data_IF_072279107113
#
_entry.id   IF_072279107113
#
_cell.length_a   1.000
_cell.length_b   1.000
_cell.length_c   1.000
_cell.angle_alpha   90.00
_cell.angle_beta   90.00
_cell.angle_gamma   90.00
#
_symmetry.space_group_name_H-M   'P 1'
#
loop_
_entity.id
_entity.type
_entity.pdbx_description
1 polymer ?
#
# COMPACT_ATOMS: atom_id res chain seq x y z
N UNK A 1 -1.37 -32.72 66.46
CA UNK A 1 -1.34 -33.47 65.37
C UNK A 1 -2.14 -33.74 64.24
N UNK A 2 -2.03 -33.56 63.18
CA UNK A 2 -1.14 -32.85 62.14
C UNK A 2 -2.03 -32.62 60.80
N UNK A 3 -2.36 -31.20 60.71
CA UNK A 3 -2.53 -30.87 59.10
C UNK A 3 -3.82 -31.39 58.20
N UNK A 4 -4.57 -30.25 57.74
CA UNK A 4 -4.92 -29.29 56.62
C UNK A 4 -4.55 -29.70 55.60
N UNK A 5 -5.21 -30.04 54.26
CA UNK A 5 -4.91 -29.81 52.96
C UNK A 5 -6.56 -29.50 52.71
N UNK A 6 -7.02 -28.26 52.82
CA UNK A 6 -6.51 -27.05 51.40
C UNK A 6 -7.54 -27.93 50.42
N UNK A 7 -8.79 -26.98 50.07
CA UNK A 7 -9.71 -26.61 48.72
C UNK A 7 -8.94 -25.60 48.54
N UNK A 8 -8.54 -26.10 46.94
CA UNK A 8 -8.21 -25.18 45.79
C UNK A 8 -8.31 -25.68 44.47
N UNK A 9 -9.90 -25.85 43.81
CA UNK A 9 -10.10 -26.21 42.60
C UNK A 9 -9.37 -25.13 41.82
N UNK A 10 -8.11 -25.11 41.19
CA UNK A 10 -7.40 -24.41 40.10
C UNK A 10 -8.47 -24.38 39.25
N UNK A 11 -9.20 -23.09 38.55
CA UNK A 11 -9.92 -22.90 37.48
C UNK A 11 -8.99 -21.95 36.47
N UNK A 12 -8.03 -23.15 35.65
CA UNK A 12 -7.40 -22.92 34.78
C UNK A 12 -8.15 -22.05 33.80
N UNK A 13 -8.34 -20.77 34.00
CA UNK A 13 -8.64 -19.99 32.37
C UNK A 13 -7.93 -20.07 31.51
N UNK A 14 -8.67 -21.16 30.40
CA UNK A 14 -7.81 -20.65 29.46
C UNK A 14 -7.94 -19.33 28.61
N UNK A 15 -7.80 -18.49 28.78
CA UNK A 15 -7.13 -17.53 28.53
C UNK A 15 -6.93 -17.59 27.10
N UNK A 16 -7.70 -18.06 25.77
CA UNK A 16 -7.31 -18.39 24.13
C UNK A 16 -6.38 -17.18 24.11
N UNK A 17 -5.51 -16.87 24.10
CA UNK A 17 -4.75 -16.03 23.51
C UNK A 17 -5.61 -15.79 21.82
N UNK A 18 -6.45 -15.36 21.58
CA UNK A 18 -6.97 -14.86 20.02
C UNK A 18 -5.52 -14.29 18.91
N UNK A 19 -5.41 -15.42 18.27
CA UNK A 19 -4.32 -14.62 17.36
C UNK A 19 -4.75 -13.31 16.63
N UNK A 20 -3.78 -12.35 16.92
CA UNK A 20 -3.96 -10.95 16.50
C UNK A 20 -4.66 -11.45 15.15
N UNK A 21 -5.63 -11.22 14.12
CA UNK A 21 -6.57 -11.53 12.93
C UNK A 21 -5.40 -10.74 12.07
N UNK A 22 -4.22 -11.03 11.43
CA UNK A 22 -3.40 -9.98 10.89
C UNK A 22 -4.18 -9.04 9.54
N UNK A 23 -3.45 -8.03 9.62
CA UNK A 23 -4.82 -7.17 9.14
C UNK A 23 -5.14 -7.29 7.41
N UNK A 24 -6.12 -7.09 7.44
CA UNK A 24 -6.65 -7.52 5.68
C UNK A 24 -5.76 -7.21 4.71
N UNK A 25 -5.00 -6.14 4.83
CA UNK A 25 -4.14 -5.43 4.12
C UNK A 25 -3.07 -4.80 5.54
N UNK A 26 -1.73 -5.35 4.83
CA UNK A 26 -0.65 -4.94 6.28
C UNK A 26 0.70 -4.18 5.63
N UNK A 27 0.53 -2.76 5.40
CA UNK A 27 1.13 -1.63 4.94
C UNK A 27 2.48 -1.48 5.85
N UNK A 28 3.66 -1.80 5.64
CA UNK A 28 4.70 -1.31 6.40
C UNK A 28 5.47 0.03 6.01
N UNK A 29 6.07 0.18 4.65
CA UNK A 29 6.87 1.14 4.20
C UNK A 29 6.88 1.77 2.94
N UNK A 30 6.84 2.75 3.61
CA UNK A 30 6.84 4.01 2.07
C UNK A 30 7.99 4.37 1.19
N UNK A 31 8.27 3.54 0.21
CA UNK A 31 9.13 4.27 -0.78
C UNK A 31 9.01 5.11 -1.91
N UNK A 32 10.36 6.28 -1.59
CA UNK A 32 9.95 7.39 -2.70
C UNK A 32 10.76 7.03 -4.06
N UNK A 33 9.90 6.99 -4.79
CA UNK A 33 10.41 6.50 -6.10
C UNK A 33 11.69 7.81 -7.08
N UNK A 34 11.45 8.71 -6.62
CA UNK A 34 12.36 10.04 -7.34
C UNK A 34 13.31 10.70 -6.13
N UNK A 35 14.47 10.92 -6.62
CA UNK A 35 15.42 11.49 -5.50
C UNK A 35 14.88 12.80 -4.20
N UNK A 36 15.59 13.00 -3.68
CA UNK A 36 14.55 14.06 -2.76
C UNK A 36 14.86 15.39 -3.43
N UNK A 37 16.00 15.28 -3.73
CA UNK A 37 16.59 16.51 -4.43
C UNK A 37 15.41 17.35 -5.62
N UNK A 38 14.84 16.45 -6.15
CA UNK A 38 13.26 16.66 -7.03
C UNK A 38 12.44 16.40 -5.75
N UNK A 39 12.14 16.17 -5.19
CA UNK A 39 10.78 15.89 -4.39
C UNK A 39 11.14 17.09 -3.41
N UNK A 40 12.09 17.84 -2.76
CA UNK A 40 11.77 18.80 -1.94
C UNK A 40 11.17 19.84 -2.41
N UNK A 41 11.24 20.42 -3.80
CA UNK A 41 11.00 21.40 -4.21
C UNK A 41 9.34 21.33 -4.20
N UNK A 42 8.74 20.16 -4.41
CA UNK A 42 7.74 19.79 -5.42
C UNK A 42 6.41 19.65 -4.44
N UNK A 43 6.81 18.89 -2.99
CA UNK A 43 6.24 19.25 -2.06
C UNK A 43 5.91 20.18 -1.18
N UNK A 44 5.36 21.39 -1.08
CA UNK A 44 5.44 21.96 -0.51
C UNK A 44 4.93 22.00 1.62
N UNK A 45 4.48 20.91 1.44
CA UNK A 45 3.86 20.42 3.09
C UNK A 45 3.80 18.59 2.91
N UNK A 46 4.86 18.43 3.60
CA UNK A 46 4.82 17.07 3.60
C UNK A 46 4.28 16.49 4.79
N UNK A 47 3.63 17.18 5.15
CA UNK A 47 2.70 16.55 6.48
C UNK A 47 1.19 16.47 5.65
N UNK A 48 0.89 17.01 4.84
CA UNK A 48 -0.50 16.86 4.18
C UNK A 48 -0.05 15.70 3.24
N UNK A 49 1.19 15.52 2.59
CA UNK A 49 1.26 14.08 1.79
C UNK A 49 1.42 12.67 2.67
N UNK A 50 1.86 13.03 4.02
CA UNK A 50 1.59 11.95 4.67
C UNK A 50 0.16 11.58 5.06
N UNK A 51 -0.43 12.43 5.55
CA UNK A 51 -1.75 12.14 5.95
C UNK A 51 -2.87 11.74 4.51
N UNK A 52 -2.33 11.71 3.13
CA UNK A 52 -2.86 11.47 2.06
C UNK A 52 -2.44 10.30 1.73
N UNK A 53 -1.33 9.77 2.21
CA UNK A 53 -0.73 8.15 1.70
C UNK A 53 -1.74 7.80 2.47
N UNK A 54 -1.45 7.50 3.98
CA UNK A 54 -2.23 7.12 4.85
C UNK A 54 -4.05 6.91 4.50
N UNK A 55 -4.36 7.96 4.69
CA UNK A 55 -5.92 7.97 3.72
C UNK A 55 -5.76 6.92 2.79
N UNK A 56 -5.27 6.98 1.44
CA UNK A 56 -5.24 6.18 0.34
C UNK A 56 -4.69 4.89 0.52
N UNK A 57 -4.17 4.36 1.63
CA UNK A 57 -3.67 3.26 1.85
C UNK A 57 -5.02 2.87 2.53
N UNK A 58 -5.58 3.37 3.59
CA UNK A 58 -6.61 3.35 4.46
C UNK A 58 -7.86 2.33 3.70
N UNK A 59 -7.91 3.54 2.23
CA UNK A 59 -9.25 3.19 1.51
C UNK A 59 -9.06 1.82 0.61
N UNK A 60 -7.83 1.35 0.40
CA UNK A 60 -7.36 0.06 -0.57
C UNK A 60 -7.34 -1.19 1.12
N UNK A 61 -6.81 -0.83 2.15
CA UNK A 61 -7.60 -2.03 3.13
C UNK A 61 -8.83 -2.28 3.28
N UNK A 62 -10.06 -1.07 3.20
CA UNK A 62 -11.01 -1.36 3.32
C UNK A 62 -11.64 -2.38 2.47
N UNK A 63 -11.54 -2.28 0.90
CA UNK A 63 -11.49 -2.74 -0.12
C UNK A 63 -11.22 -4.34 0.23
N UNK A 64 -9.54 -4.39 0.81
CA UNK A 64 -9.64 -6.05 0.86
C UNK A 64 -10.29 -6.45 2.21
N UNK A 65 -10.69 -5.72 3.29
CA UNK A 65 -11.17 -6.01 4.22
C UNK A 65 -12.45 -6.39 4.28
N UNK A 66 -12.96 -6.31 2.75
CA UNK A 66 -14.53 -6.79 2.52
C UNK A 66 -14.59 -7.62 1.52
N UNK A 67 -13.38 -8.00 0.88
CA UNK A 67 -12.85 -9.25 0.26
C UNK A 67 -12.96 -10.44 0.19
N UNK A 68 -13.48 -11.14 -0.30
CA UNK A 68 -13.16 -12.88 0.14
C UNK A 68 -11.56 -12.97 0.33
N UNK A 69 -11.32 -13.54 1.39
CA UNK A 69 -10.02 -14.21 1.49
C UNK A 69 -9.73 -15.13 0.50
N UNK A 70 -8.43 -14.31 -0.34
CA UNK A 70 -7.34 -15.11 -1.13
C UNK A 70 -6.19 -15.41 -0.51
N UNK A 71 -5.15 -15.97 -1.43
CA UNK A 71 -4.06 -16.71 -1.14
C UNK A 71 -3.44 -15.17 -0.29
N UNK A 72 -2.22 -16.07 0.67
CA UNK A 72 -1.12 -14.55 1.12
C UNK A 72 -0.55 -13.94 -0.16
N UNK A 73 -0.58 -13.26 -0.23
CA UNK A 73 0.31 -12.01 -1.67
C UNK A 73 0.85 -10.51 -0.89
N UNK A 74 1.99 -10.39 -1.29
CA UNK A 74 2.55 -9.13 -1.21
C UNK A 74 3.36 -7.96 -2.34
N UNK A 75 3.20 -6.93 -1.89
CA UNK A 75 3.54 -6.07 -3.04
C UNK A 75 3.31 -4.60 -3.09
N UNK A 76 2.82 -3.81 -3.54
CA UNK A 76 2.95 -2.71 -3.82
C UNK A 76 1.84 -1.56 -4.47
N UNK A 77 1.56 -0.43 -3.49
CA UNK A 77 0.17 0.44 -3.65
C UNK A 77 1.46 1.23 -4.33
N UNK A 78 1.25 1.42 -5.52
CA UNK A 78 1.69 2.69 -6.14
C UNK A 78 0.94 4.06 -6.41
N UNK A 79 1.35 5.05 -6.11
CA UNK A 79 0.81 6.49 -6.15
C UNK A 79 1.35 7.46 -6.96
N UNK A 80 0.75 7.80 -7.90
CA UNK A 80 1.43 9.19 -8.76
C UNK A 80 0.34 10.96 -8.64
N UNK A 81 1.01 11.88 -8.05
CA UNK A 81 0.11 13.17 -7.57
C UNK A 81 0.73 13.85 -8.64
N UNK A 82 0.10 14.74 -9.39
CA UNK A 82 0.24 15.48 -10.10
C UNK A 82 -0.39 17.10 -9.81
N UNK A 83 0.59 18.37 -10.09
CA UNK A 83 0.12 19.69 -9.91
C UNK A 83 -1.71 19.64 -10.29
N UNK A 84 -2.34 20.42 -9.82
CA UNK A 84 -3.71 20.54 -9.98
C UNK A 84 -5.03 19.88 -9.11
N UNK A 85 -3.85 19.28 -8.11
CA UNK A 85 -4.81 18.19 -7.07
C UNK A 85 -5.36 16.64 -7.84
N UNK A 86 -4.77 16.15 -8.50
CA UNK A 86 -4.83 15.08 -9.48
C UNK A 86 -4.08 14.11 -9.19
N UNK A 87 -4.78 12.58 -8.89
CA UNK A 87 -3.85 11.18 -8.78
C UNK A 87 -4.22 10.31 -9.57
N UNK A 88 -3.40 9.62 -9.34
CA UNK A 88 -3.54 8.16 -9.99
C UNK A 88 -3.01 6.77 -9.30
N UNK A 89 -3.38 5.67 -9.50
CA UNK A 89 -2.70 4.60 -8.71
C UNK A 89 -2.64 3.36 -9.43
N UNK A 90 -1.30 2.45 -8.94
CA UNK A 90 -1.38 1.47 -9.67
C UNK A 90 -1.04 0.50 -8.56
N UNK A 91 -1.10 -1.08 -9.03
CA UNK A 91 -0.82 -1.99 -7.91
C UNK A 91 0.23 -3.16 -8.77
N UNK A 92 0.78 -3.63 -7.92
CA UNK A 92 2.30 -4.73 -7.98
C UNK A 92 2.42 -5.84 -7.18
N UNK A 93 1.02 -6.80 -7.08
CA UNK A 93 1.18 -7.74 -6.38
C UNK A 93 1.64 -9.07 -6.58
N UNK A 94 2.26 -9.67 -6.24
CA UNK A 94 2.37 -11.22 -6.15
C UNK A 94 2.20 -12.63 -5.47
N UNK A 95 1.51 -13.60 -5.66
CA UNK A 95 0.68 -13.28 -6.27
C UNK A 95 -0.67 -12.03 -7.04
N UNK A 96 -0.76 -11.90 -8.08
CA UNK A 96 -1.78 -11.05 -8.38
C UNK A 96 -2.82 -10.93 -7.98
N UNK A 97 -3.76 -9.89 -8.13
CA UNK A 97 -5.33 -10.03 -7.05
C UNK A 97 -6.52 -9.80 -8.24
N UNK A 98 -6.94 -10.82 -7.81
CA UNK A 98 -8.44 -10.72 -8.76
C UNK A 98 -8.45 -9.37 -9.64
N UNK A 99 -9.06 -9.37 -10.62
CA UNK A 99 -8.84 -7.83 -11.26
C UNK A 99 -10.10 -6.79 -11.09
N UNK A 100 -11.66 -7.64 -10.91
CA UNK A 100 -12.26 -6.83 -9.90
C UNK A 100 -12.03 -5.80 -8.54
N UNK A 101 -10.91 -6.60 -7.79
CA UNK A 101 -10.04 -6.71 -6.40
C UNK A 101 -9.34 -5.17 -6.82
N UNK A 102 -8.76 -5.80 -7.80
CA UNK A 102 -7.77 -4.41 -7.99
C UNK A 102 -8.30 -2.98 -8.55
N UNK A 103 -8.92 -3.44 -9.39
CA UNK A 103 -9.66 -2.36 -9.81
C UNK A 103 -10.14 -1.39 -8.97
N UNK A 104 -11.34 -2.06 -7.99
CA UNK A 104 -11.89 -1.47 -6.55
C UNK A 104 -10.55 -0.73 -5.86
N UNK A 105 -9.76 -1.47 -5.36
CA UNK A 105 -8.65 -1.03 -4.73
C UNK A 105 -8.00 0.39 -5.67
N UNK A 106 -7.65 0.67 -6.69
CA UNK A 106 -7.64 1.68 -7.69
C UNK A 106 -8.33 2.88 -7.61
N UNK A 107 -9.50 2.08 -7.63
CA UNK A 107 -10.68 3.22 -7.34
C UNK A 107 -10.87 4.23 -6.28
N UNK A 108 -10.47 3.18 -5.07
CA UNK A 108 -10.92 3.44 -3.90
C UNK A 108 -9.36 4.27 -3.41
N UNK A 109 -7.98 4.39 -4.23
CA UNK A 109 -7.45 5.13 -3.75
C UNK A 109 -7.60 6.41 -4.33
N UNK A 110 -7.89 6.23 -5.43
CA UNK A 110 -8.39 7.84 -6.25
C UNK A 110 -9.56 8.69 -6.34
N UNK A 111 -10.15 8.02 -5.23
CA UNK A 111 -10.99 8.68 -4.40
C UNK A 111 -10.93 9.86 -3.24
N UNK A 112 -9.38 9.55 -2.89
CA UNK A 112 -8.97 10.88 -2.15
C UNK A 112 -8.34 11.80 -2.80
N UNK A 113 -8.84 12.93 -2.18
CA UNK A 113 -8.27 14.22 -2.66
C UNK A 113 -6.87 14.38 -2.55
N UNK A 114 -5.69 14.63 -3.51
CA UNK A 114 -4.63 14.71 -2.72
C UNK A 114 -4.16 15.61 -2.28
N UNK A 115 -2.84 16.54 -1.93
CA UNK A 115 -2.32 17.30 -1.44
C UNK A 115 -2.34 18.34 -2.64
N UNK A 116 -1.92 19.50 -2.89
CA UNK A 116 -0.55 20.15 -3.66
C UNK A 116 0.69 20.07 -3.93
N UNK A 117 1.06 19.66 -4.80
CA UNK A 117 1.76 19.04 -5.37
C UNK A 117 2.38 20.48 -6.83
N UNK A 118 3.80 20.55 -6.42
CA UNK A 118 4.16 21.82 -7.90
C UNK A 118 5.49 21.36 -8.88
N UNK A 119 6.11 21.48 -9.93
CA UNK A 119 6.64 21.58 -10.18
C UNK A 119 7.24 20.08 -11.25
N UNK A 120 6.04 19.30 -10.70
CA UNK A 120 6.58 17.98 -11.49
C UNK A 120 4.89 17.02 -10.79
N UNK A 121 5.08 15.65 -11.31
CA UNK A 121 4.45 14.76 -10.27
C UNK A 121 5.31 14.20 -9.21
N UNK A 122 4.60 13.74 -8.51
CA UNK A 122 5.70 12.96 -6.92
C UNK A 122 5.04 11.52 -6.87
N UNK A 123 6.05 10.69 -7.28
CA UNK A 123 5.82 9.54 -7.72
C UNK A 123 5.95 8.48 -6.34
N UNK A 124 5.39 7.66 -5.82
CA UNK A 124 5.91 7.09 -4.49
C UNK A 124 4.79 5.56 -4.07
N UNK A 125 5.51 4.31 -4.09
CA UNK A 125 5.05 3.61 -3.61
C UNK A 125 4.71 2.96 -1.95
N UNK A 126 3.90 2.37 -1.56
CA UNK A 126 3.68 1.44 -0.28
C UNK A 126 3.69 0.41 -0.25
N UNK A 127 4.32 -0.24 0.23
CA UNK A 127 5.07 -2.32 0.53
C UNK A 127 3.62 -2.62 1.44
N UNK A 128 2.59 -3.59 0.49
CA UNK A 128 1.63 -3.59 1.36
C UNK A 128 1.86 -5.55 1.19
N UNK A 129 1.29 -6.17 2.35
CA UNK A 129 1.11 -7.75 2.41
C UNK A 129 -0.65 -7.73 2.77
N UNK A 130 -0.72 -9.08 1.51
CA UNK A 130 -2.45 -8.79 1.71
C UNK A 130 -3.01 -10.51 2.36
N UNK A 131 -3.77 -10.44 3.48
CA UNK A 131 -3.99 -12.31 3.99
C UNK A 131 -3.24 -13.05 4.28
N UNK A 132 -2.41 -12.12 4.80
CA UNK A 132 -1.28 -12.55 5.93
C UNK A 132 0.27 -12.63 5.08
N UNK A 133 -0.16 -12.27 4.07
CA UNK A 133 1.70 -11.63 3.05
C UNK A 133 2.69 -10.95 3.73
N UNK A 134 3.35 -10.85 3.59
CA UNK A 134 4.82 -9.79 4.55
C UNK A 134 4.74 -9.02 3.71
N UNK A 135 5.24 -7.85 4.25
CA UNK A 135 6.32 -6.90 3.33
C UNK A 135 6.86 -7.33 1.95
N UNK A 136 6.99 -7.07 0.63
CA UNK A 136 7.55 -7.70 -0.48
C UNK A 136 9.09 -7.15 -0.18
N UNK A 137 9.65 -8.42 -0.16
CA UNK A 137 11.39 -8.29 -0.69
C UNK A 137 11.79 -7.73 -1.07
N UNK A 138 11.16 -7.40 -2.54
CA UNK A 138 11.75 -6.10 -3.45
C UNK A 138 11.19 -4.96 -3.60
N UNK A 139 12.36 -4.04 -3.54
CA UNK A 139 12.41 -2.53 -3.31
C UNK A 139 12.18 -1.42 -4.33
N UNK A 140 11.85 -2.16 -5.03
CA UNK A 140 10.58 -0.82 -6.32
C UNK A 140 9.55 -1.87 -6.99
N UNK A 141 8.73 -1.37 -6.87
CA UNK A 141 7.43 -1.57 -8.15
C UNK A 141 8.07 -1.61 -9.38
N UNK A 142 7.08 -2.52 -9.91
CA UNK A 142 7.05 -2.97 -11.53
C UNK A 142 5.66 -3.35 -11.65
N UNK A 143 4.87 -2.16 -11.78
CA UNK A 143 2.96 -2.44 -11.96
C UNK A 143 3.37 -3.05 -13.61
N UNK A 144 1.79 -3.48 -14.27
CA UNK A 144 2.26 -4.52 -15.55
C UNK A 144 2.09 -2.95 -16.71
N UNK A 145 1.80 -1.62 -16.34
CA UNK A 145 1.37 -0.89 -17.43
C UNK A 145 2.61 0.12 -17.40
N UNK A 146 3.95 -0.56 -16.32
CA UNK A 146 4.83 0.39 -16.58
C UNK A 146 5.59 -0.23 -17.27
N UNK A 147 5.67 -1.77 -16.66
CA UNK A 147 6.87 -2.40 -17.79
C UNK A 147 6.26 -3.01 -19.27
N UNK A 148 5.02 -2.56 -19.36
CA UNK A 148 4.54 -2.36 -21.10
C UNK A 148 4.81 -1.38 -21.61
N UNK A 149 5.43 -0.10 -20.60
CA UNK A 149 5.42 1.50 -21.33
C UNK A 149 6.93 1.13 -21.71
N UNK A 150 7.51 0.57 -20.51
CA UNK A 150 9.53 0.30 -20.61
C UNK A 150 9.87 -0.29 -21.75
N UNK A 151 9.02 -1.71 -21.76
CA UNK A 151 9.47 -2.48 -23.17
C UNK A 151 8.98 -1.93 -24.19
N UNK A 152 7.54 -0.71 -24.78
CA UNK A 152 7.64 0.00 -25.85
C UNK A 152 8.70 0.82 -25.66
N UNK A 153 9.16 1.42 -24.46
CA UNK A 153 10.43 2.64 -25.15
C UNK A 153 11.57 1.85 -25.01
N UNK A 154 11.55 0.35 -24.98
CA UNK A 154 13.50 -0.32 -25.28
C UNK A 154 14.49 0.57 -24.58
N UNK A 155 13.90 1.02 -23.32
CA UNK A 155 15.16 1.29 -22.17
C UNK A 155 14.40 1.67 -21.26
N UNK A 156 15.10 1.93 -19.71
CA UNK A 156 14.43 2.33 -18.95
C UNK A 156 13.71 3.86 -18.47
N UNK A 157 13.06 4.04 -17.50
CA UNK A 157 12.45 5.64 -17.71
C UNK A 157 12.33 5.84 -16.36
N UNK A 158 12.32 7.17 -15.88
CA UNK A 158 12.31 7.66 -14.96
C UNK A 158 10.93 7.76 -14.49
N UNK A 159 10.72 7.10 -12.92
CA UNK A 159 9.28 7.25 -12.57
C UNK A 159 8.16 8.38 -13.20
N UNK A 160 8.65 9.91 -13.41
CA UNK A 160 7.95 10.95 -13.46
C UNK A 160 7.71 10.30 -14.76
N UNK A 161 8.47 10.33 -15.86
CA UNK A 161 8.54 10.12 -17.12
C UNK A 161 7.71 8.98 -17.82
N UNK A 162 7.88 7.68 -17.46
CA UNK A 162 6.65 6.56 -16.71
C UNK A 162 5.39 7.24 -16.54
N UNK A 163 5.25 7.58 -15.67
CA UNK A 163 3.30 8.22 -14.95
C UNK A 163 3.07 8.84 -15.96
N UNK A 164 4.01 9.77 -16.80
CA UNK A 164 3.35 11.06 -17.70
C UNK A 164 2.91 10.25 -18.90
N UNK A 165 3.80 9.10 -19.45
CA UNK A 165 3.83 8.83 -20.27
C UNK A 165 2.27 7.98 -20.67
N UNK A 166 2.15 6.79 -19.15
CA UNK A 166 0.83 5.62 -19.07
C UNK A 166 -0.24 6.74 -18.30
N UNK A 167 -0.12 7.63 -17.63
CA UNK A 167 -1.14 8.50 -17.06
C UNK A 167 -2.26 9.01 -18.16
N UNK A 168 -3.60 8.58 -18.68
CA UNK A 168 -4.16 8.60 -19.77
C UNK A 168 -5.79 9.99 -18.94
N UNK A 169 -6.00 10.95 -19.21
CA UNK A 169 -6.94 11.67 -18.34
C UNK A 169 -8.12 11.16 -18.67
#
# INVERSE_FOLDING_TARGET
MQRLILITLAMCALLAAQPARAGALESSDVVLLQPEAELQPRVPDVQSLATYIDKATAQAAEVARQARVGPPTSGFLVIAIRPGLRSNAWLDFQPPLPSTMAEAMIRAMRSVTPPAVRGGPVVLAVKAGLWGGSSPVRDLPAPKEWRAAIDKAGRSLEPETLVEKIWRD
#
